data_IF_770213129946
#
_entry.id   IF_770213129946
#
_cell.length_a   1.000
_cell.length_b   1.000
_cell.length_c   1.000
_cell.angle_alpha   90.00
_cell.angle_beta   90.00
_cell.angle_gamma   90.00
#
_symmetry.space_group_name_H-M   'P 1'
#
loop_
_entity.id
_entity.type
_entity.pdbx_description
1 polymer ?
#
# COMPACT_ATOMS: atom_id res chain seq x y z
N UNK A 1 1.16 1.08 9.61
CA UNK A 1 1.31 -0.25 8.88
C UNK A 1 1.89 -1.47 8.33
N UNK A 2 1.09 -2.34 7.86
CA UNK A 2 1.53 -3.50 7.86
C UNK A 2 1.49 -4.52 6.82
N UNK A 3 2.33 -5.44 6.51
CA UNK A 3 2.25 -6.33 5.11
C UNK A 3 1.29 -6.93 4.99
N UNK A 4 -0.22 -6.90 3.65
CA UNK A 4 -0.88 -7.83 3.76
C UNK A 4 -0.67 -8.78 2.95
N UNK A 5 -1.35 -10.18 2.90
CA UNK A 5 -1.45 -11.29 1.60
C UNK A 5 -2.27 -10.70 0.38
N UNK A 6 -1.53 -11.24 -0.76
CA UNK A 6 -2.42 -11.33 -2.03
C UNK A 6 -3.01 -12.73 -2.42
N UNK A 7 -3.84 -12.82 -2.28
CA UNK A 7 -4.34 -14.34 -3.22
C UNK A 7 -4.17 -14.89 -4.24
N UNK A 8 -3.64 -13.88 -5.29
CA UNK A 8 -2.32 -14.46 -6.81
C UNK A 8 -0.98 -13.98 -6.05
N UNK A 9 0.03 -14.77 -6.74
CA UNK A 9 1.37 -14.77 -6.44
C UNK A 9 1.90 -13.50 -7.54
N UNK A 10 0.98 -12.24 -7.83
CA UNK A 10 1.81 -11.39 -8.60
C UNK A 10 2.75 -10.58 -7.90
N UNK A 11 3.18 -10.46 -6.82
CA UNK A 11 4.24 -9.54 -6.18
C UNK A 11 5.76 -10.11 -6.68
N UNK A 12 6.01 -11.18 -6.89
CA UNK A 12 7.05 -12.39 -7.07
C UNK A 12 7.49 -11.82 -8.75
N UNK A 13 6.24 -11.54 -9.38
CA UNK A 13 6.21 -11.06 -10.78
C UNK A 13 6.96 -10.24 -11.13
N UNK A 14 5.79 -9.02 -10.22
CA UNK A 14 6.37 -7.41 -10.40
C UNK A 14 7.95 -7.30 -9.60
N UNK A 15 8.15 -7.96 -8.91
CA UNK A 15 9.88 -8.18 -8.53
C UNK A 15 10.87 -8.61 -9.58
N UNK A 16 10.04 -9.71 -10.12
CA UNK A 16 11.28 -10.18 -11.28
C UNK A 16 11.05 -9.06 -12.75
N UNK A 17 10.24 -8.55 -13.04
CA UNK A 17 9.91 -7.52 -14.27
C UNK A 17 10.91 -5.96 -14.20
N UNK A 18 10.63 -5.45 -12.34
CA UNK A 18 11.04 -4.14 -11.93
C UNK A 18 12.86 -4.66 -12.23
N UNK A 19 13.20 -5.91 -11.95
CA UNK A 19 14.22 -6.34 -11.70
C UNK A 19 15.32 -6.43 -13.41
N UNK A 20 14.44 -7.32 -14.22
CA UNK A 20 14.46 -6.72 -15.69
C UNK A 20 15.06 -5.38 -16.37
N UNK A 21 14.00 -4.49 -15.81
CA UNK A 21 13.90 -3.23 -16.14
C UNK A 21 14.84 -3.03 -15.64
N UNK A 22 15.34 -2.84 -14.64
CA UNK A 22 16.39 -2.09 -13.77
C UNK A 22 17.88 -2.38 -14.61
N UNK A 23 18.19 -3.99 -14.52
CA UNK A 23 19.15 -4.50 -15.71
C UNK A 23 19.50 -3.53 -17.20
N UNK A 24 17.75 -4.01 -18.00
CA UNK A 24 17.81 -3.16 -19.38
C UNK A 24 18.43 -1.71 -19.03
N UNK A 25 17.92 -1.05 -18.19
CA UNK A 25 18.23 0.41 -18.17
C UNK A 25 19.72 0.65 -17.76
N UNK A 26 20.10 0.19 -16.95
CA UNK A 26 21.68 -0.06 -16.59
C UNK A 26 22.46 -0.14 -18.00
N UNK A 27 22.17 -1.24 -18.16
CA UNK A 27 22.98 -1.20 -19.67
C UNK A 27 22.96 -0.18 -20.82
N UNK A 28 20.94 0.48 -20.86
CA UNK A 28 21.87 1.56 -21.78
C UNK A 28 22.29 2.67 -21.44
N UNK A 29 22.36 2.38 -19.87
CA UNK A 29 23.05 3.98 -19.41
C UNK A 29 24.50 4.07 -19.38
N UNK A 30 24.92 2.78 -19.33
CA UNK A 30 26.53 2.61 -19.43
C UNK A 30 26.38 2.70 -20.71
N UNK A 31 25.77 2.10 -21.71
CA UNK A 31 26.20 2.59 -23.34
C UNK A 31 26.34 4.25 -23.86
N UNK A 32 24.98 4.89 -23.26
CA UNK A 32 24.43 6.30 -23.96
C UNK A 32 26.05 7.46 -23.03
N UNK A 33 26.61 6.43 -21.87
CA UNK A 33 27.44 7.67 -21.48
C UNK A 33 29.00 6.83 -21.51
N UNK A 34 29.20 5.95 -22.29
CA UNK A 34 30.77 5.80 -22.90
C UNK A 34 30.95 6.14 -23.95
N UNK A 35 29.47 6.09 -24.90
CA UNK A 35 30.00 6.57 -26.34
C UNK A 35 30.45 8.53 -26.22
N UNK A 36 30.34 9.56 -25.24
CA UNK A 36 30.43 10.41 -25.14
C UNK A 36 32.31 11.29 -25.14
N UNK A 37 32.89 9.92 -24.35
CA UNK A 37 34.29 9.88 -23.53
C UNK A 37 35.07 9.26 -24.68
N UNK A 38 34.68 8.54 -25.21
CA UNK A 38 35.40 7.55 -26.50
C UNK A 38 35.70 9.09 -28.04
N UNK A 39 34.16 9.31 -28.31
CA UNK A 39 34.54 10.89 -29.17
C UNK A 39 34.90 11.59 -29.16
N UNK A 40 35.03 12.34 -27.82
CA UNK A 40 35.91 13.40 -26.96
C UNK A 40 37.20 13.07 -26.95
N UNK A 41 37.72 11.76 -26.72
CA UNK A 41 38.99 11.86 -26.96
C UNK A 41 39.73 11.58 -28.07
N UNK A 42 38.74 11.47 -29.60
CA UNK A 42 39.58 11.25 -30.46
C UNK A 42 39.82 13.04 -31.34
N UNK A 43 38.34 13.80 -30.49
CA UNK A 43 38.77 14.71 -31.13
C UNK A 43 39.65 15.88 -30.69
N UNK A 44 40.49 15.62 -29.39
CA UNK A 44 40.96 16.62 -28.82
C UNK A 44 42.37 16.00 -28.75
N UNK A 45 43.40 17.28 -29.48
CA UNK A 45 45.09 16.54 -29.22
C UNK A 45 45.64 18.11 -28.56
N UNK A 46 44.94 18.33 -27.43
CA UNK A 46 45.82 19.13 -26.61
C UNK A 46 46.09 18.34 -25.09
N UNK A 47 47.17 18.07 -24.91
CA UNK A 47 47.40 17.60 -23.35
C UNK A 47 46.60 18.02 -22.48
N UNK A 48 46.81 19.18 -21.87
CA UNK A 48 46.01 19.88 -20.62
C UNK A 48 44.92 19.26 -20.66
N UNK A 49 43.86 19.91 -22.10
CA UNK A 49 42.42 19.03 -21.68
C UNK A 49 42.03 17.88 -22.07
N UNK A 50 43.23 17.22 -22.28
CA UNK A 50 43.15 15.26 -22.05
C UNK A 50 42.96 15.18 -20.90
N UNK A 51 43.99 15.34 -19.83
CA UNK A 51 44.43 15.32 -18.76
C UNK A 51 42.95 15.47 -17.65
N UNK A 52 42.17 16.73 -18.12
CA UNK A 52 40.77 17.27 -17.65
C UNK A 52 39.88 16.48 -17.82
N UNK A 53 40.11 16.02 -19.00
CA UNK A 53 38.53 15.00 -19.54
C UNK A 53 38.98 13.09 -18.81
N UNK A 54 39.99 13.10 -18.81
CA UNK A 54 40.59 11.82 -18.18
C UNK A 54 39.95 11.56 -16.68
N UNK A 55 40.52 12.71 -16.38
CA UNK A 55 39.61 13.06 -14.47
C UNK A 55 38.44 13.19 -14.61
N UNK A 56 37.59 13.81 -15.69
CA UNK A 56 36.22 13.70 -16.01
C UNK A 56 35.56 12.22 -15.88
N UNK A 57 36.82 11.73 -16.99
CA UNK A 57 36.25 10.31 -17.46
C UNK A 57 36.13 8.89 -16.31
N UNK A 58 37.42 9.13 -15.18
CA UNK A 58 37.37 8.37 -14.04
C UNK A 58 35.93 8.75 -12.64
N UNK A 59 35.80 10.53 -12.82
CA UNK A 59 34.52 10.43 -12.08
C UNK A 59 33.30 9.86 -12.52
N UNK A 60 33.06 10.14 -13.52
CA UNK A 60 31.81 9.17 -14.42
C UNK A 60 31.96 8.04 -14.23
N UNK A 61 33.17 7.18 -13.92
CA UNK A 61 33.14 5.64 -14.14
C UNK A 61 32.45 5.15 -12.65
N UNK A 62 33.23 6.33 -11.79
CA UNK A 62 32.45 6.50 -10.20
C UNK A 62 31.11 6.14 -10.24
N UNK A 63 30.43 7.35 -11.24
CA UNK A 63 29.17 7.71 -11.33
C UNK A 63 28.49 6.14 -11.78
N UNK A 64 28.64 5.90 -12.73
CA UNK A 64 28.20 4.36 -13.65
C UNK A 64 28.27 3.39 -12.99
N UNK A 65 29.61 2.97 -11.67
CA UNK A 65 29.25 2.28 -10.56
C UNK A 65 28.47 2.18 -9.49
N UNK A 66 28.20 3.32 -9.09
CA UNK A 66 26.98 3.51 -8.00
C UNK A 66 25.57 3.60 -9.18
N UNK A 67 25.35 4.13 -10.55
CA UNK A 67 24.21 3.94 -11.04
C UNK A 67 24.07 2.36 -11.46
N UNK A 68 24.91 1.61 -10.90
CA UNK A 68 24.38 -0.03 -10.90
C UNK A 68 23.03 -0.36 -10.81
N UNK A 69 22.63 -1.72 -11.38
CA UNK A 69 21.60 -2.20 -11.52
C UNK A 69 20.68 -2.48 -9.87
N UNK A 70 21.62 -2.53 -9.43
CA UNK A 70 20.85 -2.40 -7.91
C UNK A 70 20.04 -1.47 -7.42
N UNK A 71 20.93 -0.07 -7.73
CA UNK A 71 20.34 0.73 -7.41
C UNK A 71 18.79 1.40 -8.11
N UNK A 72 19.21 1.46 -9.15
CA UNK A 72 18.17 1.83 -10.67
C UNK A 72 16.78 0.81 -10.38
N UNK A 73 16.92 -0.52 -9.43
CA UNK A 73 16.17 -1.23 -8.70
C UNK A 73 15.17 -0.79 -7.79
N UNK A 74 15.93 -0.44 -6.94
CA UNK A 74 15.53 0.04 -5.44
C UNK A 74 15.04 1.29 -5.94
N UNK A 75 15.21 2.03 -6.79
CA UNK A 75 14.30 3.65 -7.44
C UNK A 75 13.08 3.22 -7.94
N UNK A 76 12.79 2.69 -8.40
CA UNK A 76 11.53 1.69 -9.44
C UNK A 76 10.81 0.89 -8.48
N UNK A 77 11.80 0.41 -7.47
CA UNK A 77 10.89 -0.44 -6.84
C UNK A 77 9.99 0.41 -5.24
N UNK A 78 10.92 1.10 -5.07
CA UNK A 78 10.03 2.33 -4.49
C UNK A 78 9.34 2.66 -4.93
N UNK A 79 9.40 3.63 -6.33
CA UNK A 79 8.61 4.29 -7.24
C UNK A 79 6.80 3.68 -7.29
N UNK A 80 7.71 2.24 -7.63
CA UNK A 80 6.05 1.60 -8.04
C UNK A 80 5.65 0.94 -6.81
N UNK A 81 5.90 0.82 -5.50
CA UNK A 81 5.05 0.64 -4.00
C UNK A 81 4.26 2.34 -3.83
N UNK A 82 5.19 3.13 -4.10
CA UNK A 82 4.46 4.40 -3.82
C UNK A 82 3.25 5.01 -4.62
N UNK A 83 3.68 4.71 -5.72
CA UNK A 83 2.91 5.59 -7.16
C UNK A 83 2.23 4.43 -7.71
N UNK A 84 3.09 3.92 -9.16
CA UNK A 84 3.33 3.25 -10.19
C UNK A 84 1.47 2.50 -9.96
N UNK A 85 1.83 1.60 -9.37
CA UNK A 85 1.15 0.07 -8.62
C UNK A 85 -0.48 0.99 -8.86
N UNK A 86 -0.26 1.86 -8.92
CA UNK A 86 -2.41 2.88 -8.96
C UNK A 86 -2.44 3.30 -10.16
N UNK A 87 -1.62 3.37 -11.19
CA UNK A 87 -1.82 3.70 -12.22
C UNK A 87 -2.82 3.02 -13.25
N UNK A 88 -3.85 3.64 -14.29
CA UNK A 88 -5.00 2.32 -14.64
C UNK A 88 -4.19 1.50 -15.39
N UNK A 89 -3.31 1.71 -16.23
CA UNK A 89 -2.93 0.41 -17.24
C UNK A 89 -2.24 -0.53 -16.00
N UNK A 90 -1.41 -0.39 -15.38
CA UNK A 90 -0.65 -1.21 -14.40
C UNK A 90 -1.85 -1.94 -13.58
N UNK A 91 -2.88 -1.12 -12.98
CA UNK A 91 -3.76 -1.38 -12.21
C UNK A 91 -4.95 -2.87 -12.64
N UNK A 92 -4.58 -2.27 -14.21
CA UNK A 92 -5.35 -3.46 -14.57
C UNK A 92 -5.03 -5.09 -14.82
N UNK A 93 -3.80 -4.88 -14.66
CA UNK A 93 -3.04 -6.39 -14.82
C UNK A 93 -2.86 -6.41 -13.27
N UNK A 94 -3.04 -5.72 -12.19
CA UNK A 94 -2.27 -5.89 -10.82
C UNK A 94 -4.04 -6.68 -9.90
N UNK A 95 -5.44 -5.86 -10.67
CA UNK A 95 -6.52 -6.06 -10.23
C UNK A 95 -6.49 -5.64 -8.56
N UNK A 96 -5.47 -4.87 -8.65
CA UNK A 96 -5.54 -4.14 -7.09
C UNK A 96 -6.34 -3.18 -6.67
N UNK A 97 -6.97 -3.16 -5.97
CA UNK A 97 -8.11 -1.79 -5.58
C UNK A 97 -7.24 -0.59 -4.59
N UNK A 98 -7.05 0.55 -5.59
CA UNK A 98 -6.32 1.35 -4.53
C UNK A 98 -7.45 2.05 -3.62
N UNK A 99 -8.04 1.72 -2.37
CA UNK A 99 -8.28 2.09 -0.91
C UNK A 99 -7.77 3.24 -0.13
N UNK A 100 -6.69 3.81 -0.85
CA UNK A 100 -6.48 5.27 -0.22
C UNK A 100 -7.50 5.91 0.44
N UNK A 101 -7.17 7.09 1.53
CA UNK A 101 -8.08 7.75 1.90
C UNK A 101 -8.95 7.83 2.55
N UNK A 102 -10.03 8.26 2.99
CA UNK A 102 -10.98 8.54 4.50
C UNK A 102 -12.42 8.31 3.73
N UNK A 103 -12.89 7.22 4.88
CA UNK A 103 -14.32 6.77 4.41
C UNK A 103 -15.42 6.83 5.45
N UNK A 104 -16.80 7.02 5.40
CA UNK A 104 -17.17 7.49 6.19
C UNK A 104 -18.75 7.37 5.99
N UNK A 105 -19.47 6.92 7.02
CA UNK A 105 -20.78 6.25 6.96
C UNK A 105 -21.08 5.79 7.87
N UNK A 106 -21.98 4.68 8.11
CA UNK A 106 -22.52 4.35 9.53
C UNK A 106 -22.46 2.90 9.72
N UNK A 107 -22.51 2.47 11.06
CA UNK A 107 -22.46 0.90 11.91
C UNK A 107 -23.45 0.70 12.44
N UNK A 108 -23.86 -0.67 11.79
CA UNK A 108 -24.76 -1.31 13.01
C UNK A 108 -23.54 -2.07 13.74
N UNK A 109 -24.27 -2.16 15.15
CA UNK A 109 -23.78 -3.22 15.87
C UNK A 109 -24.59 -3.92 17.09
N UNK A 110 -24.16 -5.31 16.94
CA UNK A 110 -25.13 -6.39 17.96
C UNK A 110 -24.98 -5.93 19.13
N UNK A 111 -23.85 -4.72 19.82
CA UNK A 111 -23.92 -4.70 20.92
C UNK A 111 -25.16 -3.39 21.56
N UNK A 112 -25.80 -4.35 22.34
CA UNK A 112 -26.68 -3.45 23.55
C UNK A 112 -27.81 -3.17 22.39
N UNK A 113 -28.95 -2.67 22.01
CA UNK A 113 -29.91 -2.82 21.02
C UNK A 113 -29.78 -2.20 19.93
N UNK A 114 -28.65 -2.79 19.14
CA UNK A 114 -28.56 -2.30 17.41
C UNK A 114 -28.28 -1.14 17.48
N UNK A 115 -27.31 -0.49 17.85
CA UNK A 115 -27.15 0.75 18.20
C UNK A 115 -26.21 1.02 16.75
N UNK A 116 -26.24 2.00 16.19
CA UNK A 116 -26.17 2.71 14.73
C UNK A 116 -24.94 3.81 15.77
N UNK A 117 -23.78 3.74 14.56
CA UNK A 117 -22.67 4.35 15.37
C UNK A 117 -21.85 5.37 13.93
N UNK A 118 -21.88 6.56 14.18
CA UNK A 118 -20.75 7.10 13.12
C UNK A 118 -19.71 6.57 12.77
N UNK A 119 -19.36 5.80 11.59
CA UNK A 119 -17.87 5.36 11.56
C UNK A 119 -16.75 6.23 10.49
N UNK A 120 -15.69 6.28 10.63
CA UNK A 120 -15.01 6.96 10.15
C UNK A 120 -13.45 6.27 9.72
N UNK A 121 -12.98 5.87 8.78
CA UNK A 121 -12.25 4.74 8.50
C UNK A 121 -11.19 5.44 7.59
N UNK A 122 -10.21 5.69 8.27
CA UNK A 122 -8.80 6.14 7.28
C UNK A 122 -7.73 4.78 6.81
N UNK A 123 -7.76 4.81 5.61
CA UNK A 123 -6.90 3.87 4.84
C UNK A 123 -5.73 4.37 4.64
N UNK A 124 -4.50 3.85 4.45
CA UNK A 124 -3.38 4.11 4.03
C UNK A 124 -2.63 2.60 3.66
N UNK A 125 -2.65 2.76 2.31
CA UNK A 125 -2.06 1.80 1.36
C UNK A 125 -0.86 1.85 0.39
N UNK A 126 0.40 1.33 0.34
CA UNK A 126 1.27 1.06 -0.85
C UNK A 126 1.18 -0.06 -1.53
N UNK A 127 1.83 -0.58 -2.37
CA UNK A 127 1.91 -1.93 -3.20
C UNK A 127 2.08 -2.87 -1.90
N UNK A 128 2.80 -2.72 -0.87
CA UNK A 128 3.48 -3.38 -0.01
C UNK A 128 2.46 -3.40 1.43
N UNK A 129 2.38 -2.31 1.68
CA UNK A 129 1.76 -2.16 3.15
C UNK A 129 0.27 -1.19 3.02
N UNK A 130 -0.52 -1.85 3.86
CA UNK A 130 -1.85 -1.35 4.56
C UNK A 130 -2.14 -0.77 5.89
N UNK A 131 -2.84 -0.17 6.47
CA UNK A 131 -3.58 -0.08 7.24
C UNK A 131 -4.99 0.66 7.57
N UNK A 132 -5.69 0.54 8.50
CA UNK A 132 -7.32 0.25 8.58
C UNK A 132 -7.16 1.25 9.68
N UNK A 133 -8.02 2.13 10.30
CA UNK A 133 -7.88 2.91 11.03
C UNK A 133 -8.89 3.60 11.32
N UNK A 134 -9.67 2.65 12.10
CA UNK A 134 -11.53 3.29 12.18
C UNK A 134 -11.59 4.11 13.36
N UNK A 135 -12.24 4.53 13.55
CA UNK A 135 -12.54 6.08 14.84
C UNK A 135 -14.38 6.31 14.76
N UNK A 136 -14.81 5.91 15.88
CA UNK A 136 -16.24 6.18 16.23
C UNK A 136 -16.27 7.37 17.16
N UNK A 137 -16.44 8.60 16.20
CA UNK A 137 -17.04 10.20 17.64
C UNK A 137 -17.78 9.43 18.53
N UNK A 138 -19.01 9.03 18.15
CA UNK A 138 -20.30 8.53 19.32
C UNK A 138 -19.61 8.02 20.70
N UNK A 139 -18.63 7.01 20.47
CA UNK A 139 -18.00 6.44 21.42
C UNK A 139 -16.58 7.06 22.07
N UNK A 140 -16.02 7.88 20.88
CA UNK A 140 -14.88 8.29 21.42
C UNK A 140 -13.70 6.94 21.72
N UNK A 141 -13.71 6.06 20.89
CA UNK A 141 -13.21 4.63 20.59
C UNK A 141 -12.41 4.74 19.09
N UNK A 142 -11.18 3.88 19.23
CA UNK A 142 -10.57 3.94 17.83
C UNK A 142 -9.77 2.17 17.96
N UNK A 143 -10.42 1.61 16.74
CA UNK A 143 -10.03 0.68 16.13
C UNK A 143 -8.28 0.49 15.06
N UNK A 144 -7.56 -0.19 15.07
CA UNK A 144 -6.40 -0.24 14.61
C UNK A 144 -5.98 -1.84 13.71
N UNK A 145 -5.56 -1.81 12.51
CA UNK A 145 -5.44 -2.99 12.08
C UNK A 145 -4.15 -3.88 12.68
N UNK A 146 -3.84 -5.09 12.38
CA UNK A 146 -2.58 -5.79 12.98
C UNK A 146 -2.39 -6.65 11.98
N UNK A 147 -3.56 -7.01 10.82
CA UNK A 147 -2.82 -7.91 9.88
C UNK A 147 -4.12 -7.50 8.76
N UNK A 148 -3.66 -7.90 7.67
CA UNK A 148 -4.78 -8.12 6.50
C UNK A 148 -4.80 -8.79 5.18
N UNK A 149 -5.23 -9.35 4.38
CA UNK A 149 -5.59 -10.18 3.33
C UNK A 149 -6.55 -9.95 2.41
N UNK A 150 -6.16 -9.60 0.88
CA UNK A 150 -6.92 -9.39 -0.10
C UNK A 150 -7.12 -10.42 -0.79
N UNK A 151 -8.39 -11.13 -1.10
CA UNK A 151 -8.59 -11.92 -2.53
C UNK A 151 -9.89 -11.77 -2.76
N UNK A 152 -9.70 -12.54 -3.92
CA UNK A 152 -10.78 -12.53 -5.18
C UNK A 152 -11.64 -13.45 -5.12
N UNK A 153 -13.16 -13.43 -4.58
CA UNK A 153 -13.79 -14.69 -4.86
C UNK A 153 -14.33 -15.48 -6.33
N UNK A 154 -14.41 -16.73 -6.55
CA UNK A 154 -14.65 -16.92 -7.60
C UNK A 154 -15.65 -16.32 -8.53
N UNK A 155 -16.80 -15.90 -7.99
CA UNK A 155 -17.44 -14.96 -8.92
C UNK A 155 -16.67 -13.95 -9.48
N UNK A 156 -15.75 -13.32 -9.02
CA UNK A 156 -14.67 -12.22 -9.51
C UNK A 156 -14.86 -11.08 -8.20
N UNK A 157 -15.47 -11.38 -7.26
CA UNK A 157 -15.72 -10.24 -5.92
C UNK A 157 -14.14 -10.03 -5.47
N UNK A 158 -14.12 -8.55 -4.83
CA UNK A 158 -12.74 -8.04 -4.29
C UNK A 158 -13.53 -7.75 -3.00
N UNK A 159 -12.71 -8.89 -2.13
CA UNK A 159 -12.57 -8.38 -0.53
C UNK A 159 -11.34 -8.64 0.14
N UNK A 160 -11.09 -7.82 1.55
CA UNK A 160 -10.18 -7.34 2.00
C UNK A 160 -11.44 -7.45 3.31
N UNK A 161 -9.83 -8.80 3.88
CA UNK A 161 -10.50 -9.00 4.94
C UNK A 161 -8.93 -8.85 5.86
N UNK A 162 -9.31 -7.87 7.44
CA UNK A 162 -8.27 -7.51 8.23
C UNK A 162 -8.76 -7.88 9.85
N UNK A 163 -8.04 -7.94 10.78
CA UNK A 163 -7.62 -8.51 12.07
C UNK A 163 -7.44 -6.98 12.42
N UNK A 164 -8.35 -6.72 13.58
CA UNK A 164 -8.03 -5.19 14.47
C UNK A 164 -8.05 -5.17 16.00
N UNK A 165 -7.25 -4.31 16.68
CA UNK A 165 -7.61 -4.28 17.81
C UNK A 165 -8.48 -2.91 18.03
N UNK A 166 -9.50 -2.89 19.39
CA UNK A 166 -9.88 -2.07 19.57
C UNK A 166 -9.55 -1.40 20.70
N UNK A 167 -8.82 0.28 20.63
CA UNK A 167 -8.31 1.09 21.97
C UNK A 167 -9.16 1.94 22.63
N UNK A 168 -10.06 1.97 23.71
CA UNK A 168 -10.77 3.04 24.16
C UNK A 168 -9.41 3.85 24.52
N UNK A 169 -9.94 5.22 25.02
CA UNK A 169 -9.32 6.03 26.02
C UNK A 169 -9.40 5.93 27.11
N UNK A 170 -10.61 5.23 27.59
CA UNK A 170 -10.84 5.44 28.87
C UNK A 170 -10.29 4.07 29.62
N UNK A 171 -10.24 4.39 30.65
CA UNK A 171 -8.79 3.34 31.28
C UNK A 171 -9.83 1.94 31.57
N UNK A 172 -10.69 2.59 32.25
CA UNK A 172 -12.36 1.39 32.63
C UNK A 172 -12.78 0.63 31.30
N UNK A 173 -12.47 0.84 30.21
CA UNK A 173 -13.18 0.64 28.49
C UNK A 173 -12.12 -1.12 28.50
N UNK A 174 -13.17 -1.49 27.84
CA UNK A 174 -12.31 -3.31 27.89
C UNK A 174 -11.83 -3.11 26.37
N UNK A 175 -10.68 -3.65 26.57
CA UNK A 175 -10.11 -3.48 25.01
C UNK A 175 -10.81 -4.96 24.27
N UNK A 176 -10.48 -5.03 22.86
CA UNK A 176 -11.07 -6.22 22.80
C UNK A 176 -10.48 -6.16 20.88
N UNK A 177 -10.57 -7.55 20.89
CA UNK A 177 -10.18 -7.77 19.38
C UNK A 177 -11.05 -8.60 18.05
N UNK A 178 -10.65 -8.43 17.06
CA UNK A 178 -11.65 -8.01 16.01
C UNK A 178 -11.64 -8.93 14.32
N UNK A 179 -12.47 -8.96 13.63
CA UNK A 179 -12.37 -9.47 12.39
C UNK A 179 -12.90 -8.70 10.77
N UNK A 180 -12.53 -7.87 10.57
CA UNK A 180 -13.05 -6.92 9.52
C UNK A 180 -13.39 -7.73 8.16
N UNK A 181 -14.69 -7.78 7.22
CA UNK A 181 -14.34 -8.26 5.71
C UNK A 181 -15.06 -7.00 5.01
N UNK A 182 -14.23 -6.07 4.45
CA UNK A 182 -14.73 -5.40 3.65
C UNK A 182 -15.27 -5.76 2.14
N UNK A 183 -16.24 -5.72 1.49
CA UNK A 183 -16.60 -6.37 -0.14
C UNK A 183 -16.61 -4.58 -0.54
N UNK A 184 -16.20 -4.65 -2.21
CA UNK A 184 -16.04 -3.15 -2.67
C UNK A 184 -17.05 -3.03 -3.64
N UNK A 185 -18.07 -2.35 -3.26
CA UNK A 185 -19.31 -2.61 -4.03
C UNK A 185 -19.27 -1.48 -5.23
N UNK A 186 -18.50 -0.71 -5.11
CA UNK A 186 -17.77 0.19 -6.17
C UNK A 186 -16.65 1.27 -5.72
N UNK A 187 -16.03 1.93 -6.64
CA UNK A 187 -15.14 2.81 -6.18
C UNK A 187 -14.98 3.74 -4.99
N UNK A 188 -16.36 4.24 -5.15
CA UNK A 188 -16.52 4.72 -3.60
C UNK A 188 -17.48 4.31 -2.58
N UNK A 189 -18.15 2.78 -2.73
CA UNK A 189 -18.63 2.37 -2.14
C UNK A 189 -18.09 1.45 -0.99
N UNK A 190 -17.63 0.86 -0.29
CA UNK A 190 -17.33 0.00 0.74
C UNK A 190 -18.40 -0.31 1.68
N UNK A 191 -18.72 -1.95 1.63
CA UNK A 191 -19.52 -2.59 2.81
C UNK A 191 -19.11 -3.16 3.34
N UNK A 192 -19.07 -3.34 4.71
CA UNK A 192 -18.41 -4.49 5.46
C UNK A 192 -19.13 -5.39 6.57
N UNK A 193 -18.62 -6.08 7.25
CA UNK A 193 -19.43 -6.67 8.12
C UNK A 193 -17.84 -7.14 9.04
N UNK A 194 -18.48 -7.25 10.57
CA UNK A 194 -17.10 -7.65 11.81
C UNK A 194 -17.62 -8.60 12.45
N UNK A 195 -17.06 -8.92 12.89
CA UNK A 195 -16.95 -9.68 14.25
C UNK A 195 -15.94 -9.53 15.30
N UNK A 196 -16.28 -9.30 16.84
CA UNK A 196 -14.97 -9.50 17.49
C UNK A 196 -15.65 -9.95 19.02
N UNK A 197 -14.36 -9.94 19.88
CA UNK A 197 -14.31 -10.93 21.14
C UNK A 197 -15.34 -10.27 22.15
N UNK A 198 -15.90 -8.36 21.92
CA UNK A 198 -16.07 -7.84 23.17
C UNK A 198 -17.63 -8.45 23.76
N UNK A 199 -16.94 -8.51 25.67
CA UNK A 199 -17.79 -8.89 26.09
C UNK A 199 -19.32 -8.43 26.22
N UNK A 200 -20.27 -9.24 25.95
CA UNK A 200 -21.90 -8.34 25.90
C UNK A 200 -22.36 -9.40 26.69
N UNK A 201 -22.18 -9.68 27.85
CA UNK A 201 -22.85 -10.48 29.07
C UNK A 201 -23.69 -9.52 29.83
N UNK A 202 -23.28 -8.53 30.15
CA UNK A 202 -24.44 -7.24 30.36
C UNK A 202 -25.10 -7.03 29.99
N UNK A 203 -25.57 -7.45 28.33
CA UNK A 203 -26.92 -7.38 27.76
C UNK A 203 -27.73 -9.16 27.68
N UNK A 204 -27.29 -9.86 28.58
CA UNK A 204 -27.78 -11.08 28.05
C UNK A 204 -27.35 -11.98 26.89
N UNK A 205 -26.29 -11.47 26.03
CA UNK A 205 -25.87 -11.95 25.28
C UNK A 205 -24.60 -12.89 25.40
N UNK A 206 -24.46 -14.48 25.37
CA UNK A 206 -23.12 -14.58 25.26
C UNK A 206 -22.33 -14.25 23.85
N UNK A 207 -21.25 -14.50 24.26
CA UNK A 207 -20.04 -14.02 23.15
C UNK A 207 -19.99 -12.92 22.48
N UNK A 208 -19.41 -12.96 21.90
CA UNK A 208 -18.94 -11.78 20.99
C UNK A 208 -19.81 -10.46 20.30
N UNK A 209 -19.48 -9.43 19.82
CA UNK A 209 -20.41 -8.40 18.60
C UNK A 209 -20.10 -9.33 17.11
N UNK A 210 -21.34 -8.67 16.88
CA UNK A 210 -20.88 -8.82 15.35
C UNK A 210 -21.59 -7.63 14.79
N UNK A 211 -21.76 -6.92 13.97
CA UNK A 211 -21.88 -5.58 12.90
C UNK A 211 -22.02 -5.77 11.36
N UNK A 212 -22.24 -4.41 10.71
CA UNK A 212 -22.03 -4.36 9.59
C UNK A 212 -21.99 -2.39 9.57
N UNK A 213 -21.16 -2.49 8.35
CA UNK A 213 -21.32 -0.96 8.23
C UNK A 213 -21.10 -0.75 6.54
N UNK A 214 -21.87 0.53 6.38
CA UNK A 214 -21.53 0.66 4.70
C UNK A 214 -20.59 2.72 4.21
N UNK A 215 -19.74 2.50 4.06
CA UNK A 215 -19.11 3.10 4.29
C UNK A 215 -18.79 4.14 2.76
N UNK A 216 -18.86 5.52 2.37
CA UNK A 216 -18.29 6.14 1.21
C UNK A 216 -17.06 7.36 1.05
N UNK A 217 -16.48 7.19 0.35
CA UNK A 217 -15.50 7.97 0.25
C UNK A 217 -15.59 9.00 0.06
N UNK A 218 -14.86 9.75 1.32
CA UNK A 218 -14.78 11.67 1.42
C UNK A 218 -13.86 12.10 0.03
N UNK A 219 -14.59 13.48 -0.22
CA UNK A 219 -14.49 14.27 -0.97
C UNK A 219 -13.07 14.37 -1.39
N UNK A 220 -12.03 14.35 -0.38
CA UNK A 220 -10.56 14.66 0.10
C UNK A 220 -9.67 13.92 -0.24
N UNK A 221 -10.07 12.50 -0.63
CA UNK A 221 -9.24 11.57 -1.09
C UNK A 221 -8.65 11.04 -2.39
N UNK A 222 -7.79 12.25 -3.35
CA UNK A 222 -7.23 12.50 -4.34
C UNK A 222 -5.86 12.16 -4.00
#
# INVERSE_FOLDING_TARGET
>A
MHVYSIDKDIRRKVIVVIFCISIFISIIMRYLLSVPIEFIGECIKNVELLKILLQIGNVLDIFLDIISAPVIYAILYWWFDKKLWKMEYINKVLQIPDLNGEWTGKAKSSFGDNNEYTMKLTIKQTWRKISFVASFPDTNSKSESNCASFFIETNGDKKIGFGFVNRSREVSAQQYDGYNVLELDSENEIAGRYFNNRDNSAFGIDGGNKGQFKLTRGANGT
#
